data_IF_641661242947
#
_entry.id   IF_641661242947
#
_cell.length_a   1.000
_cell.length_b   1.000
_cell.length_c   1.000
_cell.angle_alpha   90.00
_cell.angle_beta   90.00
_cell.angle_gamma   90.00
#
_symmetry.space_group_name_H-M   'P 1'
#
loop_
_entity.id
_entity.type
_entity.pdbx_description
1 polymer ?
#
# COMPACT_ATOMS: atom_id res chain seq x y z
N UNK A 1 -15.46 36.69 -20.00
CA UNK A 1 -16.32 37.11 -19.00
C UNK A 1 -17.47 35.56 -18.99
N UNK A 2 -17.57 34.92 -17.85
CA UNK A 2 -18.65 34.16 -17.53
C UNK A 2 -19.94 34.65 -17.46
N UNK A 3 -20.53 33.65 -18.69
CA UNK A 3 -21.84 33.04 -17.44
C UNK A 3 -22.58 32.24 -18.11
N UNK A 4 -23.19 31.03 -17.16
CA UNK A 4 -23.79 30.11 -17.09
C UNK A 4 -24.52 29.92 -18.37
N UNK A 5 -25.11 28.31 -18.72
CA UNK A 5 -26.39 27.86 -18.39
C UNK A 5 -26.41 27.00 -20.20
N UNK A 6 -26.93 25.73 -19.99
CA UNK A 6 -27.05 24.16 -21.10
C UNK A 6 -26.26 23.70 -20.80
N UNK A 7 -26.24 22.79 -20.73
CA UNK A 7 -27.42 21.07 -20.85
C UNK A 7 -27.34 20.15 -19.74
N UNK A 8 -28.43 19.62 -19.43
CA UNK A 8 -28.20 18.27 -18.35
C UNK A 8 -29.79 17.99 -19.13
N UNK A 9 -30.04 16.74 -18.98
CA UNK A 9 -30.84 15.93 -19.19
C UNK A 9 -31.37 14.89 -20.23
N UNK A 10 -30.49 13.48 -20.64
CA UNK A 10 -31.29 12.07 -20.73
C UNK A 10 -30.86 11.08 -20.83
N UNK A 11 -30.94 10.56 -19.78
CA UNK A 11 -31.18 8.34 -20.64
C UNK A 11 -30.45 7.69 -19.25
N UNK A 12 -31.85 6.75 -18.85
CA UNK A 12 -31.33 5.84 -18.31
C UNK A 12 -30.61 5.01 -17.47
N UNK A 13 -31.75 4.79 -16.18
CA UNK A 13 -32.69 3.68 -15.74
C UNK A 13 -31.96 2.35 -16.05
N UNK A 14 -31.37 2.21 -14.93
CA UNK A 14 -31.03 0.33 -14.01
C UNK A 14 -30.47 0.49 -12.93
N UNK A 15 -31.40 -0.54 -12.40
CA UNK A 15 -30.85 -0.38 -11.11
C UNK A 15 -29.89 -1.26 -10.34
N UNK A 16 -28.99 -0.41 -9.79
CA UNK A 16 -28.07 -1.27 -8.81
C UNK A 16 -28.12 -1.06 -7.38
N UNK A 17 -28.39 -1.91 -6.49
CA UNK A 17 -28.59 -1.34 -4.78
C UNK A 17 -27.30 -0.66 -4.67
N UNK A 18 -27.99 0.65 -3.63
CA UNK A 18 -26.88 1.25 -2.42
C UNK A 18 -25.95 0.44 -1.68
N UNK A 19 -25.01 -0.65 -1.74
CA UNK A 19 -24.00 -0.26 -0.65
C UNK A 19 -23.45 0.98 -0.70
N UNK A 20 -24.29 1.39 0.16
CA UNK A 20 -23.80 2.35 1.51
C UNK A 20 -22.40 2.33 1.94
N UNK A 21 -21.26 2.23 0.83
CA UNK A 21 -19.96 2.03 1.57
C UNK A 21 -19.56 3.25 2.34
N UNK A 22 -19.60 2.78 4.07
CA UNK A 22 -18.87 3.97 4.17
C UNK A 22 -17.39 3.62 4.41
N UNK A 23 -17.40 4.79 3.79
CA UNK A 23 -15.38 5.09 3.54
C UNK A 23 -14.99 5.35 5.37
N UNK A 24 -14.23 4.05 5.77
CA UNK A 24 -13.98 4.51 7.01
C UNK A 24 -12.53 4.96 7.37
N UNK A 25 -12.33 6.13 7.84
CA UNK A 25 -11.43 7.22 7.51
C UNK A 25 -10.46 6.09 8.23
N UNK A 26 -9.16 6.33 6.87
CA UNK A 26 -7.68 5.27 7.79
C UNK A 26 -7.23 5.73 8.69
N UNK A 27 -7.45 4.84 9.84
CA UNK A 27 -6.68 4.99 10.98
C UNK A 27 -5.60 4.66 11.01
N UNK A 28 -4.94 5.94 11.73
CA UNK A 28 -3.61 5.93 11.75
C UNK A 28 -3.41 6.17 13.57
N UNK A 29 -2.56 4.92 13.66
CA UNK A 29 -1.85 4.66 14.80
C UNK A 29 -2.27 4.75 15.89
N UNK A 30 -2.90 3.90 16.38
CA UNK A 30 -2.91 3.20 18.07
C UNK A 30 -2.44 1.45 17.85
N UNK A 31 -1.40 1.27 18.00
CA UNK A 31 -1.08 -0.24 18.16
C UNK A 31 -0.11 -0.65 16.74
N UNK A 32 0.92 0.46 16.81
CA UNK A 32 2.38 -0.31 16.02
C UNK A 32 2.91 -1.68 16.62
N UNK A 33 3.45 -3.18 15.76
CA UNK A 33 3.79 -3.96 16.30
C UNK A 33 5.11 -3.96 16.07
N UNK A 34 6.06 -4.01 17.17
CA UNK A 34 8.03 -3.97 16.58
C UNK A 34 8.22 -5.36 15.93
N UNK A 35 8.84 -5.19 15.11
CA UNK A 35 9.57 -6.30 14.44
C UNK A 35 9.80 -7.77 14.89
N UNK A 36 10.48 -7.24 15.74
CA UNK A 36 10.71 -8.79 16.80
C UNK A 36 10.03 -9.29 17.42
N UNK A 37 8.92 -8.83 17.69
CA UNK A 37 7.10 -9.32 18.03
C UNK A 37 6.11 -9.67 16.71
N UNK A 38 6.68 -9.72 15.61
CA UNK A 38 5.88 -10.33 14.40
C UNK A 38 5.82 -11.96 14.59
N UNK A 39 4.70 -12.07 14.86
CA UNK A 39 4.66 -13.68 14.62
C UNK A 39 3.13 -14.28 13.57
N UNK A 40 2.89 -15.29 13.61
CA UNK A 40 1.64 -16.07 12.86
C UNK A 40 0.34 -15.46 13.50
N UNK A 41 0.34 -14.65 14.70
CA UNK A 41 -1.23 -13.85 14.95
C UNK A 41 -1.35 -13.03 14.40
N UNK A 42 -0.46 -12.21 13.77
CA UNK A 42 -0.60 -11.15 12.75
C UNK A 42 -0.84 -11.18 11.24
N UNK A 43 -1.00 -12.22 11.10
CA UNK A 43 -1.49 -12.60 9.76
C UNK A 43 -2.78 -13.07 9.77
N UNK A 44 -3.78 -13.03 8.44
CA UNK A 44 -4.95 -13.51 8.29
C UNK A 44 -4.51 -14.78 7.31
N UNK A 45 -5.10 -15.91 7.71
CA UNK A 45 -4.72 -17.24 6.82
C UNK A 45 -6.12 -17.62 6.48
N UNK A 46 -6.41 -17.88 4.84
CA UNK A 46 -7.32 -17.70 4.25
C UNK A 46 -6.61 -19.01 3.37
N UNK A 47 -7.36 -20.37 2.97
CA UNK A 47 -7.20 -21.43 2.12
C UNK A 47 -5.76 -22.28 2.37
N UNK A 48 -5.40 -22.29 3.81
CA UNK A 48 -4.03 -22.95 4.21
C UNK A 48 -4.00 -24.05 4.00
N UNK A 49 -5.10 -24.98 3.80
CA UNK A 49 -5.19 -26.09 3.16
C UNK A 49 -4.29 -26.65 2.17
N UNK A 50 -4.36 -25.59 1.23
CA UNK A 50 -3.69 -25.74 -0.18
C UNK A 50 -1.89 -25.86 -0.02
N UNK A 51 -1.07 -25.21 1.01
CA UNK A 51 -0.25 -25.25 1.66
C UNK A 51 0.36 -26.95 2.04
N UNK A 52 -0.59 -28.07 2.33
CA UNK A 52 -0.32 -29.21 2.70
C UNK A 52 -0.37 -30.35 0.82
N UNK A 53 -0.74 -29.41 0.07
CA UNK A 53 -0.74 -30.04 -1.21
C UNK A 53 0.04 -30.86 -2.31
N UNK A 54 1.19 -30.15 -1.38
CA UNK A 54 2.55 -30.79 -2.64
C UNK A 54 4.02 -30.21 -1.63
N UNK A 55 4.63 -31.25 -1.62
CA UNK A 55 6.33 -31.14 -1.44
C UNK A 55 7.15 -30.59 -2.14
N UNK A 56 6.53 -29.88 -3.78
CA UNK A 56 7.48 -29.16 -4.88
C UNK A 56 6.56 -27.48 -4.93
N UNK A 57 8.03 -27.20 -4.56
CA UNK A 57 7.60 -25.53 -4.98
C UNK A 57 7.87 -24.65 -6.06
N UNK A 58 7.17 -23.94 -6.43
CA UNK A 58 7.43 -23.48 -7.66
C UNK A 58 7.03 -21.79 -7.11
N UNK A 59 8.32 -20.66 -7.42
CA UNK A 59 8.08 -18.84 -7.15
C UNK A 59 8.37 -18.18 -8.43
N UNK A 60 7.40 -18.44 -9.61
CA UNK A 60 7.31 -17.83 -10.87
C UNK A 60 7.81 -16.02 -10.19
N UNK A 61 7.34 -15.53 -9.68
CA UNK A 61 7.62 -13.91 -9.10
C UNK A 61 7.69 -13.79 -7.55
N UNK A 62 8.12 -12.56 -6.96
CA UNK A 62 8.56 -11.88 -5.91
C UNK A 62 8.26 -10.78 -6.20
N UNK A 63 6.98 -9.75 -5.00
CA UNK A 63 7.13 -8.75 -5.24
C UNK A 63 7.66 -7.69 -3.82
N UNK A 64 8.40 -7.14 -4.52
CA UNK A 64 8.96 -5.98 -3.57
C UNK A 64 8.14 -4.54 -3.85
N UNK A 65 7.60 -4.38 -2.54
CA UNK A 65 7.29 -2.45 -2.69
C UNK A 65 7.82 -1.17 -1.82
N UNK A 66 7.06 -0.86 -1.96
CA UNK A 66 7.71 0.68 -1.24
C UNK A 66 6.46 1.71 -1.81
N UNK A 67 6.52 2.48 -0.61
CA UNK A 67 5.33 3.58 -0.65
C UNK A 67 6.32 4.78 -0.82
N UNK A 68 6.12 5.33 -2.29
CA UNK A 68 6.87 6.65 -3.22
C UNK A 68 6.00 7.79 -2.21
N UNK A 69 4.83 7.66 -2.24
CA UNK A 69 4.81 9.05 -1.38
C UNK A 69 2.71 9.11 -0.89
N UNK A 70 2.70 9.45 0.04
CA UNK A 70 1.64 9.27 1.24
C UNK A 70 1.17 10.65 1.17
N UNK A 71 0.04 11.04 1.52
CA UNK A 71 -1.13 12.17 2.11
C UNK A 71 -1.94 12.03 3.33
N UNK A 72 -2.47 13.15 3.56
CA UNK A 72 -3.03 13.54 4.85
C UNK A 72 -3.94 14.27 4.67
N UNK A 73 -5.26 14.82 4.90
CA UNK A 73 -6.12 15.58 5.01
C UNK A 73 -6.89 15.43 5.99
N UNK A 74 -6.80 16.80 7.33
CA UNK A 74 -8.33 17.16 8.07
C UNK A 74 -9.25 17.91 7.82
N UNK A 75 -10.17 18.23 8.27
CA UNK A 75 -10.84 19.62 7.82
C UNK A 75 -11.94 19.28 9.37
N UNK A 76 -11.38 20.81 10.34
CA UNK A 76 -12.26 21.33 11.17
C UNK A 76 -13.52 21.81 10.58
N UNK A 77 -14.68 22.25 11.82
CA UNK A 77 -15.72 22.66 11.96
C UNK A 77 -16.57 23.32 10.47
N UNK A 78 -17.12 22.20 9.74
CA UNK A 78 -18.16 22.63 8.76
C UNK A 78 -17.22 22.90 7.34
N UNK A 79 -15.62 22.54 7.54
CA UNK A 79 -14.98 22.92 6.39
C UNK A 79 -14.26 24.40 6.26
N UNK A 80 -14.63 25.04 7.36
CA UNK A 80 -13.69 26.41 8.25
C UNK A 80 -12.30 25.67 8.04
N UNK A 81 -11.47 25.00 8.54
CA UNK A 81 -10.28 24.92 8.77
C UNK A 81 -9.81 23.46 7.92
N UNK A 82 -8.96 23.70 6.63
CA UNK A 82 -8.45 22.96 6.03
C UNK A 82 -7.00 22.61 6.52
N UNK A 83 -6.21 21.09 6.58
CA UNK A 83 -4.62 20.84 6.69
C UNK A 83 -4.45 19.92 5.73
N UNK A 84 -3.12 19.89 4.80
CA UNK A 84 -3.25 18.78 4.16
C UNK A 84 -1.61 18.61 4.06
N UNK A 85 -1.56 17.44 4.51
CA UNK A 85 0.25 17.02 4.40
C UNK A 85 0.16 15.84 3.53
N UNK A 86 1.51 15.82 2.86
CA UNK A 86 2.07 15.24 1.82
C UNK A 86 3.56 14.76 2.29
N UNK A 87 4.04 13.70 2.13
CA UNK A 87 5.05 13.24 2.27
C UNK A 87 5.72 12.13 0.84
N UNK A 88 7.04 12.40 0.61
CA UNK A 88 7.53 11.68 -0.37
C UNK A 88 8.91 11.28 -0.54
N UNK A 89 8.80 9.92 -0.26
CA UNK A 89 9.85 9.15 -0.48
C UNK A 89 10.96 10.12 -1.21
N UNK A 90 12.67 10.28 -0.91
CA UNK A 90 13.86 10.66 -1.56
C UNK A 90 15.15 9.76 -1.19
N UNK A 91 16.17 9.50 -2.14
CA UNK A 91 17.22 9.09 -1.94
C UNK A 91 16.79 7.43 -2.02
N UNK A 92 15.76 7.32 -2.94
CA UNK A 92 16.13 5.57 -3.27
C UNK A 92 15.75 5.64 -4.90
N UNK A 93 16.47 4.86 -5.29
CA UNK A 93 16.27 4.28 -6.95
C UNK A 93 15.95 2.89 -7.72
N UNK A 94 15.45 2.82 -8.62
CA UNK A 94 15.18 1.26 -9.41
C UNK A 94 16.09 0.48 -9.02
N UNK A 95 17.29 0.84 -9.47
CA UNK A 95 18.40 -0.20 -8.83
C UNK A 95 18.56 -1.15 -7.82
N UNK A 96 18.60 -0.04 -6.61
CA UNK A 96 18.53 -0.20 -5.32
C UNK A 96 17.38 -1.15 -5.04
N UNK A 97 16.25 -0.91 -5.58
CA UNK A 97 14.85 -1.30 -5.03
C UNK A 97 15.04 -3.13 -5.98
N UNK A 98 15.35 -3.27 -6.71
CA UNK A 98 15.35 -4.61 -7.27
C UNK A 98 16.42 -5.25 -6.71
N UNK A 99 17.76 -4.74 -6.62
CA UNK A 99 18.64 -5.39 -5.39
C UNK A 99 18.49 -5.86 -4.33
N UNK A 100 17.24 -5.33 -3.55
CA UNK A 100 16.94 -5.47 -2.19
C UNK A 100 15.67 -6.77 -2.75
N UNK A 101 14.37 -6.42 -3.43
CA UNK A 101 13.91 -7.79 -4.09
C UNK A 101 14.93 -8.38 -4.57
N UNK A 102 15.86 -8.95 -4.84
CA UNK A 102 16.87 -10.09 -5.15
C UNK A 102 17.52 -10.60 -3.97
N UNK A 103 17.81 -10.05 -3.08
CA UNK A 103 18.43 -10.08 -1.71
C UNK A 103 17.45 -10.90 -1.04
N UNK A 104 16.38 -10.28 -1.14
CA UNK A 104 14.85 -10.84 -0.17
C UNK A 104 14.94 -12.28 -0.87
N UNK A 105 14.56 -11.94 -2.40
CA UNK A 105 13.87 -13.45 -2.51
C UNK A 105 14.72 -14.25 -2.32
N UNK A 106 16.46 -14.02 -2.60
CA UNK A 106 17.44 -15.28 -1.91
C UNK A 106 16.92 -15.98 -0.83
N UNK A 107 16.51 -14.79 0.26
CA UNK A 107 16.82 -14.95 1.86
C UNK A 107 15.12 -16.04 1.83
N UNK A 108 13.94 -15.68 0.99
CA UNK A 108 12.89 -16.68 1.03
C UNK A 108 13.09 -17.94 0.41
N UNK A 109 13.65 -17.92 -0.63
CA UNK A 109 14.14 -19.31 -1.43
C UNK A 109 15.06 -20.40 -0.36
N UNK A 110 15.71 -19.60 0.58
CA UNK A 110 16.68 -20.23 1.31
C UNK A 110 15.54 -21.11 2.53
N UNK A 111 15.27 -19.63 2.99
CA UNK A 111 14.08 -20.60 3.58
C UNK A 111 13.17 -21.39 3.75
N UNK A 112 12.45 -21.58 2.57
CA UNK A 112 11.88 -22.74 2.30
C UNK A 112 12.51 -23.42 1.61
N UNK A 113 13.32 -23.97 1.19
CA UNK A 113 14.29 -25.28 1.12
C UNK A 113 14.27 -25.93 2.39
N UNK A 114 14.88 -24.72 3.64
CA UNK A 114 14.90 -25.12 5.06
C UNK A 114 13.86 -26.21 5.70
N UNK A 115 12.61 -26.06 5.03
CA UNK A 115 11.24 -26.38 5.65
C UNK A 115 11.68 -28.12 4.93
N UNK A 116 12.71 -28.39 3.96
CA UNK A 116 12.47 -29.47 3.86
C UNK A 116 12.24 -30.20 2.33
N UNK A 117 11.30 -28.87 1.56
CA UNK A 117 10.57 -29.06 0.56
C UNK A 117 11.54 -28.57 -0.51
N UNK A 118 11.41 -28.99 -1.75
CA UNK A 118 12.07 -28.91 -3.07
C UNK A 118 11.20 -27.77 -3.68
N UNK A 119 12.47 -26.72 -3.94
CA UNK A 119 12.14 -25.59 -4.70
C UNK A 119 12.72 -25.91 -5.61
N UNK A 120 11.81 -25.66 -7.05
CA UNK A 120 11.90 -25.79 -8.11
C UNK A 120 13.12 -24.53 -9.17
N UNK A 121 13.60 -25.03 -9.88
CA UNK A 121 14.62 -23.89 -10.45
C UNK A 121 13.92 -23.29 -11.22
N UNK A 122 14.58 -21.56 -11.89
CA UNK A 122 13.90 -21.28 -12.72
C UNK A 122 14.04 -21.82 -13.96
N UNK A 123 14.53 -22.04 -14.41
CA UNK A 123 14.22 -22.95 -16.52
C UNK A 123 13.99 -23.84 -15.87
N UNK A 124 12.86 -24.48 -15.22
CA UNK A 124 12.13 -25.67 -15.10
C UNK A 124 10.97 -24.56 -14.97
N UNK A 125 10.61 -23.56 -14.37
CA UNK A 125 9.57 -22.98 -14.52
C UNK A 125 8.97 -22.16 -15.64
N UNK A 126 10.22 -21.54 -16.31
CA UNK A 126 9.88 -20.38 -17.01
C UNK A 126 9.97 -21.29 -18.83
N UNK A 127 10.50 -22.79 -18.45
CA UNK A 127 10.04 -23.76 -19.30
C UNK A 127 8.84 -23.93 -19.67
N UNK A 128 7.89 -23.93 -18.39
CA UNK A 128 6.18 -24.51 -18.89
C UNK A 128 5.67 -23.80 -19.70
N UNK A 129 4.83 -24.42 -20.20
CA UNK A 129 3.61 -23.85 -21.00
C UNK A 129 2.79 -22.99 -20.26
N UNK A 130 2.92 -23.38 -18.93
CA UNK A 130 1.98 -22.22 -18.48
C UNK A 130 2.22 -21.18 -17.84
N UNK A 131 4.01 -21.24 -17.50
CA UNK A 131 4.46 -19.58 -17.56
C UNK A 131 4.31 -18.38 -18.78
N UNK A 132 4.46 -19.35 -19.71
CA UNK A 132 4.60 -18.56 -21.12
C UNK A 132 3.16 -17.84 -21.24
N UNK A 133 1.98 -17.89 -20.67
CA UNK A 133 0.81 -17.09 -20.67
C UNK A 133 0.37 -16.33 -19.51
N UNK A 134 1.62 -15.88 -18.76
CA UNK A 134 1.42 -15.11 -17.63
C UNK A 134 1.54 -13.76 -18.27
N UNK A 135 0.75 -12.73 -18.18
CA UNK A 135 0.58 -11.30 -18.78
C UNK A 135 0.75 -10.41 -17.32
N UNK A 136 2.15 -10.07 -18.20
CA UNK A 136 3.39 -9.88 -17.06
C UNK A 136 2.98 -7.98 -16.90
N UNK A 137 3.45 -7.87 -15.70
CA UNK A 137 3.07 -5.92 -15.84
C UNK A 137 4.23 -5.35 -15.61
N UNK A 138 4.12 -4.22 -16.21
CA UNK A 138 5.68 -3.14 -16.60
C UNK A 138 6.13 -2.91 -15.18
N UNK A 139 7.48 -2.96 -14.70
CA UNK A 139 8.41 -2.81 -13.48
C UNK A 139 9.14 -1.69 -13.63
N UNK A 140 8.75 -0.91 -12.75
CA UNK A 140 8.41 -0.81 -11.24
C UNK A 140 6.66 -0.45 -11.63
N UNK A 141 6.08 -1.16 -11.33
CA UNK A 141 4.53 -0.73 -11.37
C UNK A 141 4.33 0.52 -10.39
N UNK A 142 3.42 0.93 -10.87
CA UNK A 142 3.02 2.42 -10.13
C UNK A 142 1.56 2.29 -9.83
N UNK A 143 0.98 1.91 -8.49
CA UNK A 143 0.12 2.38 -8.72
C UNK A 143 -0.49 3.20 -7.05
N UNK A 144 -1.47 3.56 -7.43
CA UNK A 144 -2.36 4.42 -5.88
C UNK A 144 -3.72 3.70 -5.86
N UNK A 145 -3.77 3.21 -5.06
CA UNK A 145 -5.15 2.37 -4.25
C UNK A 145 -5.98 3.42 -4.42
N UNK A 146 -7.21 2.66 -4.62
CA UNK A 146 -8.58 3.71 -4.53
C UNK A 146 -9.03 3.57 -3.48
N UNK A 147 -9.08 5.39 -2.55
CA UNK A 147 -9.27 5.88 -1.79
C UNK A 147 -8.07 5.54 -0.52
N UNK A 148 -7.09 5.20 -1.09
CA UNK A 148 -6.27 5.33 -0.42
C UNK A 148 -4.99 6.72 -0.99
N UNK A 149 -4.15 7.07 -0.08
CA UNK A 149 -3.32 8.41 -0.24
C UNK A 149 -1.97 8.08 -0.14
N UNK A 150 -1.10 6.69 -0.74
CA UNK A 150 -0.09 6.06 -0.90
C UNK A 150 -0.35 5.83 -2.51
N UNK A 151 1.04 6.14 -3.14
CA UNK A 151 1.28 5.90 -4.33
C UNK A 151 2.18 4.66 -4.51
N UNK A 152 2.16 3.23 -4.43
CA UNK A 152 2.95 1.94 -4.16
C UNK A 152 3.95 1.98 -5.51
N UNK A 153 5.20 1.58 -5.23
CA UNK A 153 6.24 1.05 -6.35
C UNK A 153 6.05 -0.37 -6.15
N UNK A 154 5.94 -1.02 -7.03
CA UNK A 154 5.77 -2.87 -7.21
C UNK A 154 7.36 -2.72 -7.96
N UNK A 155 8.45 -3.40 -7.52
CA UNK A 155 9.35 -4.20 -8.12
C UNK A 155 9.59 -5.68 -8.11
N UNK A 156 10.75 -6.39 -8.60
CA UNK A 156 10.63 -7.93 -8.66
C UNK A 156 12.22 -7.77 -9.03
N UNK A 157 13.28 -8.78 -8.52
CA UNK A 157 14.64 -8.98 -8.88
C UNK A 157 15.01 -9.60 -10.40
N UNK A 158 15.91 -9.00 -10.71
CA UNK A 158 15.80 -8.61 -12.67
C UNK A 158 14.90 -9.50 -13.52
N UNK A 159 15.61 -11.15 -13.30
CA UNK A 159 15.22 -12.28 -13.59
C UNK A 159 13.88 -12.57 -13.67
N UNK A 160 13.06 -12.20 -12.48
CA UNK A 160 12.08 -13.03 -12.47
C UNK A 160 11.06 -11.92 -12.69
N UNK A 161 9.90 -12.35 -13.37
CA UNK A 161 8.80 -11.04 -14.10
C UNK A 161 8.01 -10.34 -13.25
N UNK A 162 7.27 -9.43 -13.28
CA UNK A 162 6.63 -8.99 -12.17
C UNK A 162 5.08 -9.46 -12.87
N UNK A 163 4.14 -10.18 -12.22
CA UNK A 163 2.89 -9.99 -12.65
C UNK A 163 1.43 -9.46 -11.33
N UNK A 164 0.67 -8.95 -11.88
CA UNK A 164 -0.73 -9.01 -10.34
C UNK A 164 -1.52 -9.77 -10.96
N UNK A 165 -2.17 -10.16 -9.79
CA UNK A 165 -3.65 -11.10 -10.11
C UNK A 165 -4.43 -10.02 -9.34
N UNK A 166 -5.66 -10.57 -10.10
CA UNK A 166 -6.92 -9.66 -9.78
C UNK A 166 -7.41 -9.88 -8.18
N UNK A 167 -7.36 -11.01 -7.47
CA UNK A 167 -7.10 -10.78 -6.33
C UNK A 167 -6.01 -9.91 -5.51
N UNK A 168 -4.82 -9.80 -5.99
CA UNK A 168 -3.86 -8.83 -5.55
C UNK A 168 -4.49 -7.16 -5.37
N UNK A 169 -5.78 -6.97 -5.49
CA UNK A 169 -6.47 -5.69 -5.23
C UNK A 169 -6.53 -5.54 -4.07
N UNK A 170 -5.96 -3.93 -3.69
CA UNK A 170 -6.07 -2.81 -4.59
C UNK A 170 -4.61 -2.62 -5.18
N UNK A 171 -3.72 -3.29 -5.03
CA UNK A 171 -2.08 -3.19 -5.65
C UNK A 171 -2.56 -4.56 -6.80
N UNK A 172 -3.39 -3.91 -8.00
CA UNK A 172 -3.41 -4.59 -8.93
C UNK A 172 -3.71 -3.69 -9.81
N UNK A 173 -3.07 -3.85 -11.65
CA UNK A 173 -3.22 -3.66 -13.04
C UNK A 173 -4.76 -4.43 -13.79
N UNK A 174 -5.39 -5.46 -12.93
CA UNK A 174 -5.90 -6.45 -13.14
C UNK A 174 -7.22 -6.12 -12.85
N UNK A 175 -8.30 -6.26 -13.65
CA UNK A 175 -9.73 -5.76 -13.45
C UNK A 175 -10.73 -7.62 -12.34
N UNK A 176 -11.25 -7.00 -11.90
CA UNK A 176 -11.50 -8.50 -10.30
C UNK A 176 -12.43 -9.31 -11.57
N UNK A 177 -12.62 -9.24 -12.40
CA UNK A 177 -13.52 -10.59 -13.37
C UNK A 177 -11.79 -11.27 -13.99
N UNK A 178 -10.56 -10.10 -13.93
CA UNK A 178 -9.77 -10.92 -14.71
C UNK A 178 -8.77 -12.00 -14.60
N UNK A 179 -9.38 -13.34 -15.06
CA UNK A 179 -8.95 -14.40 -14.35
C UNK A 179 -7.58 -15.14 -15.12
N UNK A 180 -7.54 -14.18 -15.88
CA UNK A 180 -6.11 -14.58 -17.13
C UNK A 180 -4.83 -15.33 -16.07
N UNK A 181 -4.19 -14.26 -15.39
CA UNK A 181 -3.26 -14.81 -14.60
C UNK A 181 -3.26 -15.98 -13.81
N UNK A 182 -4.41 -15.88 -13.12
CA UNK A 182 -4.94 -16.93 -12.29
C UNK A 182 -4.73 -18.16 -13.31
N UNK A 183 -5.30 -18.46 -14.28
CA UNK A 183 -5.58 -19.93 -14.93
C UNK A 183 -4.26 -20.04 -15.24
N UNK A 184 -3.36 -19.12 -15.72
CA UNK A 184 -1.94 -19.33 -15.99
C UNK A 184 -0.97 -20.27 -14.63
N UNK A 185 -1.79 -19.56 -13.39
CA UNK A 185 -0.87 -19.90 -12.34
C UNK A 185 -1.54 -21.60 -12.02
N UNK A 186 -2.98 -21.82 -12.32
CA UNK A 186 -3.09 -23.17 -12.14
C UNK A 186 -2.72 -23.94 -12.96
N UNK A 187 -2.35 -23.79 -15.00
CA UNK A 187 -2.22 -24.66 -15.74
C UNK A 187 -0.65 -24.79 -15.01
N UNK A 188 0.70 -23.93 -14.71
CA UNK A 188 1.79 -24.27 -14.17
C UNK A 188 1.90 -24.78 -13.35
N UNK A 189 0.86 -25.21 -11.77
CA UNK A 189 1.15 -25.93 -10.86
C UNK A 189 0.52 -27.24 -11.17
N UNK A 190 -0.38 -27.85 -12.32
CA UNK A 190 -0.97 -28.73 -12.91
C UNK A 190 0.34 -29.47 -13.23
N UNK A 191 0.95 -28.70 -14.43
CA UNK A 191 1.81 -29.56 -15.29
C UNK A 191 3.34 -30.00 -14.19
N UNK A 192 3.81 -28.86 -13.39
CA UNK A 192 4.71 -29.01 -12.60
C UNK A 192 4.89 -29.83 -11.47
N UNK A 193 3.06 -30.18 -11.17
CA UNK A 193 2.63 -30.69 -10.01
C UNK A 193 3.33 -30.30 -8.37
N UNK A 194 3.29 -29.08 -8.89
CA UNK A 194 3.82 -27.98 -7.82
C UNK A 194 2.86 -27.17 -6.68
N UNK A 195 3.12 -26.58 -5.73
CA UNK A 195 2.35 -25.46 -4.97
C UNK A 195 3.00 -23.98 -5.55
N UNK A 196 2.70 -23.44 -5.99
CA UNK A 196 3.04 -21.71 -6.15
C UNK A 196 2.83 -20.94 -5.02
N UNK A 197 4.54 -20.37 -4.74
CA UNK A 197 4.38 -18.90 -3.62
C UNK A 197 4.57 -17.94 -4.30
N UNK A 198 3.69 -17.11 -4.21
CA UNK A 198 3.94 -15.91 -4.64
C UNK A 198 4.29 -14.37 -3.74
N UNK A 199 5.12 -14.28 -2.64
CA UNK A 199 5.25 -13.70 -1.74
C UNK A 199 5.51 -11.84 -2.32
N UNK A 200 4.90 -10.95 -1.27
CA UNK A 200 4.38 -9.69 -1.37
C UNK A 200 5.26 -9.10 -0.31
N UNK A 201 6.39 -7.95 -0.19
CA UNK A 201 6.34 -6.95 0.71
C UNK A 201 6.10 -5.83 0.60
N UNK A 202 5.76 -5.08 1.53
CA UNK A 202 5.04 -3.77 0.90
C UNK A 202 5.82 -3.11 2.23
N UNK A 203 6.29 -2.00 1.83
CA UNK A 203 7.35 -1.30 3.50
C UNK A 203 6.63 0.50 2.75
N UNK A 204 6.12 1.18 3.77
CA UNK A 204 6.25 2.58 4.45
C UNK A 204 6.96 3.47 4.77
N UNK A 205 7.08 4.42 4.81
CA UNK A 205 8.20 5.51 5.19
C UNK A 205 7.37 6.56 6.33
N UNK A 206 6.35 6.26 6.21
CA UNK A 206 5.30 6.98 7.20
C UNK A 206 4.19 6.67 7.72
N UNK A 207 3.71 6.62 9.15
CA UNK A 207 2.61 6.45 9.52
C UNK A 207 2.31 8.07 9.78
N UNK A 208 1.19 8.55 8.89
CA UNK A 208 0.68 10.23 9.19
C UNK A 208 -0.69 9.64 9.81
N UNK A 209 -0.71 10.48 10.63
CA UNK A 209 -2.24 10.40 11.92
C UNK A 209 -2.77 11.99 11.12
N UNK A 210 -4.16 12.07 11.02
CA UNK A 210 -5.08 13.13 11.18
C UNK A 210 -6.31 13.14 12.01
N UNK A 211 -6.68 14.05 12.56
CA UNK A 211 -7.89 14.20 13.63
C UNK A 211 -8.93 14.16 12.63
N UNK A 212 -9.13 13.87 11.14
CA UNK A 212 -10.45 13.56 10.98
C UNK A 212 -11.41 14.50 10.39
N UNK A 213 -12.36 14.43 9.71
CA UNK A 213 -13.40 15.70 9.52
C UNK A 213 -14.69 15.81 11.09
N UNK A 214 -14.07 16.42 11.20
CA UNK A 214 -14.82 16.82 12.75
C UNK A 214 -16.00 18.09 12.09
N UNK A 215 -17.16 17.77 12.05
CA UNK A 215 -18.61 18.45 12.22
C UNK A 215 -18.79 19.51 12.97
N UNK A 216 -18.05 19.07 14.40
CA UNK A 216 -17.97 19.79 15.56
C UNK A 216 -16.84 19.81 16.23
N UNK A 217 -15.95 20.76 16.00
CA UNK A 217 -14.20 21.09 16.47
C UNK A 217 -13.85 21.78 16.21
N UNK A 218 -13.65 22.87 16.51
CA UNK A 218 -12.66 24.41 16.04
C UNK A 218 -10.96 24.13 15.71
N UNK A 219 -10.87 22.81 15.23
CA UNK A 219 -9.47 22.90 14.63
C UNK A 219 -8.73 21.44 13.79
N UNK A 220 -7.89 21.48 12.98
CA UNK A 220 -7.51 20.25 12.33
C UNK A 220 -6.49 20.31 12.22
N UNK A 221 -5.83 19.12 12.45
CA UNK A 221 -4.40 18.20 12.73
C UNK A 221 -3.91 17.12 11.91
N UNK A 222 -2.82 17.59 11.57
CA UNK A 222 -1.72 16.42 10.94
C UNK A 222 -0.74 15.88 11.45
N UNK A 223 -0.44 14.82 11.48
CA UNK A 223 1.04 14.69 12.17
C UNK A 223 1.62 13.39 11.15
N UNK A 224 2.80 13.27 11.27
CA UNK A 224 3.63 12.43 10.09
C UNK A 224 4.90 11.95 11.06
N UNK A 225 4.55 10.92 11.30
CA UNK A 225 5.43 9.74 12.30
C UNK A 225 6.64 9.09 11.51
N UNK A 226 7.75 9.93 11.20
CA UNK A 226 8.73 8.98 10.30
C UNK A 226 8.93 7.86 10.91
N UNK A 227 9.09 6.72 9.45
CA UNK A 227 9.72 5.21 10.10
C UNK A 227 9.58 4.50 8.91
N UNK A 228 10.27 3.25 9.28
CA UNK A 228 9.82 2.51 8.30
C UNK A 228 8.86 1.17 9.09
N UNK A 229 7.64 0.87 8.08
CA UNK A 229 7.05 0.08 8.41
C UNK A 229 6.02 -0.66 6.72
N UNK A 230 6.29 -2.06 8.06
CA UNK A 230 5.58 -3.22 6.52
C UNK A 230 3.70 -2.64 6.80
N UNK A 231 3.09 -2.86 5.72
CA UNK A 231 2.02 -2.50 5.32
C UNK A 231 1.11 -3.30 5.44
N UNK A 232 -0.07 -3.30 6.11
CA UNK A 232 -1.60 -4.20 6.18
C UNK A 232 -1.76 -4.60 5.04
N UNK A 233 -2.66 -5.75 4.95
CA UNK A 233 -3.27 -5.90 3.30
C UNK A 233 -1.82 -6.17 2.35
N UNK A 234 -1.14 -5.45 1.76
CA UNK A 234 -0.04 -5.10 0.86
C UNK A 234 1.07 -5.97 1.01
N UNK A 235 1.40 -6.59 2.34
CA UNK A 235 2.54 -7.65 2.39
C UNK A 235 1.46 -8.38 2.31
N UNK A 236 1.65 -9.88 1.99
CA UNK A 236 0.98 -10.95 2.42
C UNK A 236 2.03 -12.35 1.27
N UNK A 237 1.92 -12.95 1.35
CA UNK A 237 2.08 -14.49 0.65
C UNK A 237 1.24 -15.09 -0.06
N UNK A 238 0.66 -14.95 -1.47
CA UNK A 238 0.16 -15.55 -2.28
C UNK A 238 0.07 -17.22 -2.13
N UNK A 239 -0.64 -18.09 -2.23
CA UNK A 239 -0.26 -19.72 -2.63
C UNK A 239 -1.72 -20.16 -3.52
N UNK A 240 -0.95 -20.90 -4.66
CA UNK A 240 -1.98 -22.01 -5.28
C UNK A 240 -1.72 -23.25 -5.70
N UNK A 241 -2.52 -24.12 -5.53
CA UNK A 241 -2.40 -25.35 -6.00
C UNK A 241 -3.43 -26.02 -7.00
N UNK A 242 -3.25 -26.65 -8.33
CA UNK A 242 -4.09 -26.97 -9.14
C UNK A 242 -3.53 -28.39 -9.43
N UNK A 243 -4.77 -29.13 -9.39
CA UNK A 243 -4.37 -30.54 -10.50
C UNK A 243 -5.17 -30.67 -12.04
N UNK A 244 -5.73 -29.54 -11.69
CA UNK A 244 -6.06 -29.76 -13.71
C UNK A 244 -5.86 -27.80 -13.93
N UNK A 245 -5.58 -27.45 -15.67
CA UNK A 245 -5.56 -26.07 -15.50
C UNK A 245 -6.61 -24.90 -15.40
N UNK A 246 -7.51 -25.83 -15.11
CA UNK A 246 -8.87 -25.10 -15.43
C UNK A 246 -9.16 -24.49 -13.71
N UNK A 247 -9.01 -25.40 -12.44
CA UNK A 247 -9.44 -24.95 -11.63
C UNK A 247 -8.50 -25.67 -10.66
N UNK A 248 -8.29 -25.09 -9.51
CA UNK A 248 -7.12 -25.20 -8.36
C UNK A 248 -7.78 -24.50 -7.03
N UNK A 249 -6.99 -24.82 -5.76
CA UNK A 249 -7.07 -24.33 -4.85
C UNK A 249 -6.10 -23.18 -4.59
N UNK A 250 -6.31 -21.90 -3.65
CA UNK A 250 -5.76 -21.13 -3.05
C UNK A 250 -5.67 -20.89 -2.38
N UNK A 251 -5.06 -19.53 -1.78
CA UNK A 251 -4.93 -19.04 0.01
C UNK A 251 -3.88 -18.14 -0.40
N UNK A 252 -4.09 -17.46 0.58
CA UNK A 252 -3.74 -16.16 1.26
C UNK A 252 -3.03 -15.69 2.86
N UNK A 253 -2.05 -15.62 3.25
CA UNK A 253 -1.41 -14.99 4.50
C UNK A 253 -1.38 -13.21 4.44
N UNK A 254 -2.42 -12.60 5.06
CA UNK A 254 -2.62 -11.26 4.74
C UNK A 254 -1.91 -10.70 6.05
N UNK A 255 -0.57 -9.72 6.06
CA UNK A 255 -0.37 -8.83 7.33
C UNK A 255 -2.13 -8.05 7.63
N UNK A 256 -2.33 -8.11 9.06
CA UNK A 256 -3.25 -7.43 9.79
C UNK A 256 -2.81 -5.96 10.47
N UNK A 257 -1.69 -6.28 10.96
CA UNK A 257 -0.73 -5.62 11.93
C UNK A 257 -0.24 -4.41 10.81
N UNK A 258 -0.21 -3.60 11.57
CA UNK A 258 1.15 -2.49 10.91
C UNK A 258 2.69 -2.68 11.72
N UNK A 259 4.07 -3.59 10.90
CA UNK A 259 4.75 -3.77 12.00
C UNK A 259 5.89 -2.45 11.73
N UNK A 260 6.36 -1.89 12.73
CA UNK A 260 7.87 -1.46 12.94
C UNK A 260 9.07 -2.13 12.47
N UNK A 261 9.90 -1.74 11.38
CA UNK A 261 10.92 -2.18 11.13
C UNK A 261 12.12 -1.29 11.30
N UNK A 262 11.91 -0.02 11.50
CA UNK A 262 13.19 1.19 12.26
C UNK A 262 12.20 2.47 11.45
N UNK A 263 13.99 2.83 11.34
CA UNK A 263 13.86 4.41 11.03
C UNK A 263 15.28 4.41 10.10
N UNK A 264 15.53 4.79 9.10
CA UNK A 264 16.35 4.79 8.06
C UNK A 264 16.62 6.53 7.04
N UNK A 265 16.15 7.49 7.76
CA UNK A 265 16.09 8.73 7.31
C UNK A 265 15.53 9.64 7.92
N UNK A 266 15.53 10.96 7.62
CA UNK A 266 15.02 12.11 8.08
C UNK A 266 13.42 12.34 7.30
N UNK A 267 12.64 13.45 8.28
CA UNK A 267 11.58 14.29 7.57
C UNK A 267 11.90 15.40 7.28
N UNK A 268 12.05 16.42 6.01
CA UNK A 268 12.72 17.34 5.91
C UNK A 268 11.24 18.15 4.85
N UNK A 269 10.66 19.05 5.91
CA UNK A 269 9.82 20.15 5.44
C UNK A 269 10.39 20.33 3.96
N UNK A 270 9.61 20.56 3.01
CA UNK A 270 10.18 21.20 1.67
C UNK A 270 9.51 21.91 0.95
N UNK A 271 8.27 22.20 1.46
CA UNK A 271 7.36 23.59 1.08
C UNK A 271 6.15 23.50 2.64
N UNK A 272 5.90 24.69 2.54
CA UNK A 272 4.57 25.08 3.96
C UNK A 272 3.97 26.49 2.94
N UNK A 273 2.61 26.29 3.02
CA UNK A 273 1.95 27.78 2.32
C UNK A 273 0.20 27.46 3.52
N UNK A 274 0.47 28.77 3.78
CA UNK A 274 -0.73 28.75 4.88
C UNK A 274 -1.44 30.39 4.69
N UNK A 275 -2.63 30.35 5.03
CA UNK A 275 -3.19 32.21 4.87
C UNK A 275 -3.65 32.21 6.21
N UNK A 276 -2.40 31.82 7.36
CA UNK A 276 -2.92 32.11 8.73
C UNK A 276 -2.80 33.55 9.43
N UNK A 277 -1.56 33.96 8.97
CA UNK A 277 -1.57 35.43 8.75
C UNK A 277 -2.59 36.58 8.25
N UNK A 278 -3.03 36.13 7.14
CA UNK A 278 -4.22 36.74 6.76
C UNK A 278 -5.35 37.18 7.14
N UNK A 279 -5.67 35.53 8.12
CA UNK A 279 -6.73 35.32 8.95
C UNK A 279 -6.75 36.35 10.28
N UNK A 280 -5.66 36.18 10.55
CA UNK A 280 -4.52 36.97 11.89
C UNK A 280 -5.15 38.86 11.48
N UNK A 281 -4.76 39.37 10.37
CA UNK A 281 -4.81 40.73 9.92
C UNK A 281 -6.56 40.82 9.79
N UNK A 282 -7.23 40.16 8.49
CA UNK A 282 -8.51 40.19 8.90
C UNK A 282 -9.40 40.26 10.42
N UNK A 283 -8.86 39.05 11.29
CA UNK A 283 -9.24 38.98 12.79
C UNK A 283 -9.13 40.53 13.53
N UNK A 284 -7.87 40.88 13.20
CA UNK A 284 -7.22 42.28 13.98
C UNK A 284 -8.58 43.36 12.93
N UNK A 285 -8.01 43.82 12.18
CA UNK A 285 -9.18 45.05 11.70
C UNK A 285 -10.85 44.88 12.45
N UNK A 286 -11.55 43.17 12.06
CA UNK A 286 -12.74 43.16 12.54
C UNK A 286 -12.48 43.23 13.97
N UNK A 287 -12.07 43.31 14.59
CA UNK A 287 -11.91 43.40 16.21
C UNK A 287 -11.72 45.02 15.72
N UNK A 288 -10.98 45.61 15.48
CA UNK A 288 -11.05 47.01 15.47
C UNK A 288 -12.24 47.78 15.58
N UNK A 289 -12.02 48.82 16.16
CA UNK A 289 -13.23 49.57 16.33
C UNK A 289 -13.60 50.59 14.63
N UNK A 290 -12.66 50.42 13.77
CA UNK A 290 -12.21 51.23 12.43
C UNK A 290 -13.42 51.37 11.29
N UNK A 291 -14.25 49.79 11.31
CA UNK A 291 -14.72 49.69 10.55
C UNK A 291 -16.50 49.69 11.11
N UNK A 292 -16.50 49.52 12.12
CA UNK A 292 -18.31 50.12 12.79
C UNK A 292 -18.56 51.26 13.25
N UNK A 293 -17.28 52.12 13.20
CA UNK A 293 -17.58 53.50 13.52
C UNK A 293 -17.89 54.84 12.05
N UNK A 294 -17.26 54.27 11.16
CA UNK A 294 -17.82 54.59 9.89
C UNK A 294 -19.56 54.09 9.88
N UNK A 295 -20.01 55.16 9.49
CA UNK A 295 -21.41 55.44 9.14
C UNK A 295 -21.79 54.75 7.62
N UNK A 296 -22.13 53.32 7.18
CA UNK A 296 -22.54 53.53 5.93
C UNK A 296 -21.53 51.76 5.63
N UNK A 297 -20.40 51.43 6.39
CA UNK A 297 -19.76 50.61 6.10
C UNK A 297 -20.16 49.32 5.92
N UNK A 298 -19.53 48.81 4.93
CA UNK A 298 -20.33 47.23 4.23
C UNK A 298 -19.29 46.29 5.51
N UNK A 299 -19.47 45.35 6.46
CA UNK A 299 -18.36 44.54 6.67
C UNK A 299 -17.77 43.58 5.75
N UNK A 300 -16.33 43.80 6.14
CA UNK A 300 -15.09 43.43 5.39
C UNK A 300 -15.99 42.04 4.75
N UNK A 301 -15.39 41.70 4.01
CA UNK A 301 -15.34 40.51 2.88
C UNK A 301 -14.09 39.65 3.42
N UNK A 302 -14.38 38.83 4.25
CA UNK A 302 -13.32 37.84 5.02
C UNK A 302 -12.64 36.75 4.56
N UNK A 303 -12.13 36.24 4.43
CA UNK A 303 -11.53 34.38 4.10
C UNK A 303 -12.64 33.71 4.65
N UNK A 304 -13.54 32.58 3.84
CA UNK A 304 -14.13 32.10 4.84
C UNK A 304 -13.59 30.95 5.39
N UNK A 305 -12.59 30.58 5.43
CA UNK A 305 -12.10 29.23 5.88
C UNK A 305 -10.28 29.12 6.09
N UNK A 306 -9.73 28.95 7.01
CA UNK A 306 -8.18 28.65 7.28
C UNK A 306 -7.50 27.41 6.19
N UNK A 307 -6.54 27.52 5.70
CA UNK A 307 -5.52 26.59 5.33
C UNK A 307 -4.77 26.17 5.68
N UNK A 308 -3.78 25.16 5.87
CA UNK A 308 -2.27 25.25 6.10
C UNK A 308 -2.22 23.82 4.89
N UNK A 309 -0.89 24.24 4.07
CA UNK A 309 -0.56 22.91 3.34
C UNK A 309 0.78 22.63 3.56
N UNK A 310 1.08 21.28 3.95
CA UNK A 310 2.94 21.44 3.71
C UNK A 310 3.18 20.11 3.38
N UNK A 311 4.44 20.28 2.48
CA UNK A 311 5.03 19.20 1.84
C UNK A 311 6.27 18.61 2.35
N UNK A 312 6.61 17.48 2.48
CA UNK A 312 7.87 16.99 3.52
C UNK A 312 8.47 16.22 2.20
N UNK A 313 9.70 15.41 2.66
CA UNK A 313 10.64 14.22 2.02
C UNK A 313 10.96 14.12 3.29
N UNK A 314 10.88 12.66 3.19
CA UNK A 314 11.68 11.33 3.87
C UNK A 314 12.27 11.23 3.27
N UNK A 315 13.62 11.71 3.64
CA UNK A 315 15.38 11.54 2.74
C UNK A 315 16.00 10.05 3.28
N UNK A 316 15.89 8.99 3.03
CA UNK A 316 16.81 7.75 3.23
C UNK A 316 18.48 7.62 3.35
N UNK A 317 19.14 7.14 4.12
CA UNK A 317 20.02 6.56 4.47
C UNK A 317 19.82 5.51 3.50
N UNK A 318 20.69 5.28 1.99
CA UNK A 318 20.37 4.25 1.29
C UNK A 318 21.11 2.78 1.98
N UNK A 319 22.17 2.66 2.52
CA UNK A 319 22.56 1.57 3.49
C UNK A 319 21.37 1.44 4.53
N UNK A 320 20.93 2.43 5.69
CA UNK A 320 20.57 2.42 6.40
C UNK A 320 18.98 1.56 6.30
N UNK A 321 18.41 2.32 4.66
CA UNK A 321 17.23 1.91 4.12
C UNK A 321 16.92 0.31 3.59
N UNK A 322 17.84 -0.17 3.32
CA UNK A 322 18.86 -1.71 2.62
C UNK A 322 18.28 -2.32 3.72
N UNK A 323 19.14 -2.34 4.99
CA UNK A 323 19.30 -2.92 6.13
C UNK A 323 17.79 -3.07 6.62
N UNK A 324 17.12 -2.26 6.91
CA UNK A 324 15.95 -1.80 7.29
C UNK A 324 14.41 -2.82 6.59
N UNK A 325 14.67 -2.71 5.62
CA UNK A 325 14.00 -3.24 4.68
C UNK A 325 14.28 -5.26 4.23
N UNK A 326 15.30 -5.43 4.32
CA UNK A 326 15.79 -6.91 4.59
C UNK A 326 15.72 -7.56 5.48
N UNK A 327 15.77 -6.38 6.61
CA UNK A 327 15.44 -7.17 8.13
C UNK A 327 13.84 -7.72 8.14
N UNK A 328 12.55 -6.35 7.40
CA UNK A 328 11.52 -6.75 7.60
C UNK A 328 10.99 -7.98 6.42
N UNK A 329 11.55 -8.06 5.83
CA UNK A 329 11.34 -8.99 4.46
C UNK A 329 12.07 -10.63 5.38
N UNK A 330 12.78 -10.65 5.65
CA UNK A 330 13.49 -11.50 6.44
C UNK A 330 12.41 -12.01 7.93
N UNK A 331 11.85 -11.18 8.70
CA UNK A 331 11.01 -11.16 9.29
C UNK A 331 9.45 -11.97 8.76
N UNK A 332 9.21 -11.41 8.04
CA UNK A 332 7.75 -11.83 7.53
C UNK A 332 8.56 -13.11 7.00
N UNK A 333 9.32 -13.61 5.69
CA UNK A 333 9.45 -14.64 5.45
C UNK A 333 9.66 -15.93 5.95
N UNK A 334 9.81 -15.30 7.49
CA UNK A 334 10.05 -16.68 8.85
C UNK A 334 8.92 -17.00 8.83
N UNK A 335 7.82 -16.02 9.15
CA UNK A 335 6.40 -16.71 9.76
C UNK A 335 5.74 -17.30 8.54
N UNK A 336 6.32 -16.93 6.93
CA UNK A 336 6.10 -17.22 5.78
C UNK A 336 6.27 -18.64 5.67
N UNK A 337 7.52 -18.51 5.88
CA UNK A 337 7.97 -20.40 5.97
C UNK A 337 7.77 -21.21 6.64
N UNK A 338 7.40 -20.56 8.43
CA UNK A 338 6.65 -21.70 9.36
C UNK A 338 5.56 -22.21 8.94
N UNK A 339 4.65 -20.94 8.19
CA UNK A 339 3.50 -21.84 7.39
C UNK A 339 3.45 -22.75 6.94
N UNK A 340 4.43 -22.97 6.14
CA UNK A 340 4.47 -23.80 4.77
C UNK A 340 4.60 -24.74 5.40
N UNK A 341 6.07 -24.84 6.54
CA UNK A 341 6.28 -25.86 7.08
C UNK A 341 5.20 -26.64 8.25
N UNK A 342 4.79 -25.73 8.65
CA UNK A 342 3.53 -26.45 9.61
C UNK A 342 2.64 -27.06 8.46
N UNK A 343 2.24 -26.97 7.82
CA UNK A 343 1.00 -27.63 6.33
C UNK A 343 2.08 -28.40 5.94
N UNK A 344 3.04 -28.67 5.70
CA UNK A 344 4.05 -30.08 4.99
C UNK A 344 2.95 -31.14 4.97
N UNK A 345 2.99 -31.66 3.19
CA UNK A 345 2.39 -33.04 3.09
C UNK A 345 3.08 -34.07 3.67
N UNK A 346 2.06 -34.99 4.43
CA UNK A 346 2.61 -36.35 5.29
C UNK A 346 3.05 -37.03 3.98
#
# INVERSE_FOLDING_TARGET
MLDRRTALILGAGGALGTILGSSQPTLAAKGMTPVAALSPGNFHYTGIKALAKSARIAMPSYRFGVVMSNGIAATGASGSTRVDARAELAGVDLPMLRQIAHLAFSDFVDKIRATGRTVLGWNEISGAPGFAKLDQTQVPFLKKPFADARTVALVTPEYLPLFNLHSDAPLSDKSPFSLGNLKALNALSAQLQCLILIPSIVIDFAALTGSGHKVYGGSADVGIKPGLFMVPLFTQLSFFHAKIPMAGDGGKLILEDRISIGQAGKLVQTSSYNNRAEIDEWNAYARSSYWWAQRGATPPLRPTGAYDYSTYQYRVNPADFTAACLDGARAAHSVFAGAVNANRPS
#
